data_IF_588526930991
#
_entry.id   IF_588526930991
#
_cell.length_a   1.000
_cell.length_b   1.000
_cell.length_c   1.000
_cell.angle_alpha   90.00
_cell.angle_beta   90.00
_cell.angle_gamma   90.00
#
_symmetry.space_group_name_H-M   'P 1'
#
loop_
_entity.id
_entity.type
_entity.pdbx_description
1 polymer ?
#
# COMPACT_ATOMS: atom_id res chain seq x y z
N UNK A 1 -56.20 28.07 -9.45
CA UNK A 1 -55.09 27.68 -9.25
C UNK A 1 -54.31 26.45 -9.53
N UNK A 2 -53.01 27.53 -9.34
CA UNK A 2 -51.38 27.35 -10.07
C UNK A 2 -50.76 26.06 -10.36
N UNK A 3 -51.48 25.50 -11.18
CA UNK A 3 -50.39 23.86 -11.38
C UNK A 3 -48.77 23.65 -11.43
N UNK A 4 -48.15 23.78 -10.29
CA UNK A 4 -46.91 23.72 -9.84
C UNK A 4 -46.53 22.59 -10.80
N UNK A 5 -46.63 21.84 -11.82
CA UNK A 5 -45.84 20.62 -12.30
C UNK A 5 -44.39 20.77 -12.61
N UNK A 6 -43.92 19.77 -12.52
CA UNK A 6 -42.22 19.63 -13.49
C UNK A 6 -42.50 20.15 -14.87
N UNK A 7 -41.74 21.04 -15.06
CA UNK A 7 -41.71 21.18 -16.61
C UNK A 7 -40.88 20.34 -17.08
N UNK A 8 -41.05 20.22 -18.75
CA UNK A 8 -40.07 19.79 -19.58
C UNK A 8 -38.59 20.09 -19.18
N UNK A 9 -37.44 19.65 -18.72
CA UNK A 9 -36.01 19.97 -19.11
C UNK A 9 -36.00 20.05 -17.15
N UNK A 10 -37.30 20.54 -16.48
CA UNK A 10 -36.94 20.78 -15.03
C UNK A 10 -36.45 19.90 -14.63
N UNK A 11 -35.21 20.09 -14.03
CA UNK A 11 -34.38 19.04 -13.49
C UNK A 11 -33.24 18.49 -13.01
N UNK A 12 -31.84 18.00 -12.17
CA UNK A 12 -30.26 18.00 -12.65
C UNK A 12 -30.87 17.21 -13.57
N UNK A 13 -30.04 17.57 -14.80
CA UNK A 13 -29.57 16.44 -15.76
C UNK A 13 -28.60 15.24 -14.85
N UNK A 14 -29.60 13.93 -15.95
CA UNK A 14 -29.01 13.31 -15.38
C UNK A 14 -27.70 13.02 -15.62
N UNK A 15 -26.80 12.50 -14.17
CA UNK A 15 -25.34 12.45 -14.61
C UNK A 15 -25.37 10.92 -14.96
N UNK A 16 -24.62 11.25 -16.42
CA UNK A 16 -23.84 10.12 -17.31
C UNK A 16 -22.88 9.38 -16.63
N UNK A 17 -23.38 8.49 -16.07
CA UNK A 17 -21.78 7.75 -15.24
C UNK A 17 -20.96 7.24 -16.20
N UNK A 18 -19.25 6.94 -15.88
CA UNK A 18 -18.50 6.49 -16.72
C UNK A 18 -18.92 5.42 -17.24
N UNK A 19 -18.29 5.23 -18.42
CA UNK A 19 -18.60 3.94 -19.03
C UNK A 19 -18.11 2.87 -18.47
N UNK A 20 -19.33 1.89 -18.46
CA UNK A 20 -19.46 0.60 -17.93
C UNK A 20 -18.07 0.03 -18.21
N UNK A 21 -17.73 -0.97 -17.25
CA UNK A 21 -16.42 -1.15 -17.48
C UNK A 21 -16.57 -3.08 -17.65
N UNK A 22 -16.56 -3.33 -18.50
CA UNK A 22 -16.70 -4.83 -19.10
C UNK A 22 -15.72 -6.08 -18.60
N UNK A 23 -14.79 -5.56 -17.93
CA UNK A 23 -14.03 -6.51 -16.90
C UNK A 23 -12.90 -6.59 -18.45
N UNK A 24 -11.66 -7.80 -17.28
CA UNK A 24 -10.47 -7.96 -18.87
C UNK A 24 -10.88 -9.00 -19.63
N UNK A 25 -10.33 -9.19 -20.61
CA UNK A 25 -10.85 -9.93 -21.74
C UNK A 25 -9.86 -11.62 -21.78
N UNK A 26 -10.99 -12.26 -20.97
CA UNK A 26 -10.10 -13.53 -20.77
C UNK A 26 -10.42 -14.81 -21.35
N UNK A 27 -8.53 -15.50 -22.03
CA UNK A 27 -9.53 -16.23 -23.41
C UNK A 27 -10.09 -17.77 -23.05
N UNK A 28 -9.15 -18.00 -21.74
CA UNK A 28 -9.29 -19.51 -21.03
C UNK A 28 -10.18 -18.76 -19.48
N UNK A 29 -11.86 -19.32 -19.54
CA UNK A 29 -12.44 -19.00 -17.92
C UNK A 29 -12.11 -20.63 -17.52
N UNK A 30 -12.41 -21.28 -18.14
CA UNK A 30 -11.96 -23.15 -17.68
C UNK A 30 -10.15 -23.31 -16.85
N UNK A 31 -9.80 -22.39 -16.23
CA UNK A 31 -8.54 -22.81 -15.57
C UNK A 31 -7.97 -21.32 -14.68
N UNK A 32 -9.20 -20.46 -14.83
CA UNK A 32 -9.31 -18.80 -14.16
C UNK A 32 -9.45 -19.53 -12.75
N UNK A 33 -8.47 -19.31 -11.85
CA UNK A 33 -7.97 -18.79 -10.64
C UNK A 33 -8.92 -17.79 -10.29
N UNK A 34 -9.35 -17.37 -8.93
CA UNK A 34 -9.67 -16.06 -8.33
C UNK A 34 -8.37 -15.22 -8.60
N UNK A 35 -7.30 -15.89 -8.06
CA UNK A 35 -6.26 -14.84 -7.77
C UNK A 35 -6.06 -14.46 -9.08
N UNK A 36 -5.57 -15.05 -10.18
CA UNK A 36 -6.00 -15.00 -11.79
C UNK A 36 -6.47 -13.67 -12.07
N UNK A 37 -8.32 -13.94 -11.88
CA UNK A 37 -9.03 -12.50 -11.87
C UNK A 37 -8.44 -11.90 -11.28
N UNK A 38 -8.43 -11.42 -9.96
CA UNK A 38 -7.61 -10.09 -9.86
C UNK A 38 -7.08 -9.73 -10.25
N UNK A 39 -5.12 -10.65 -10.59
CA UNK A 39 -4.34 -9.76 -11.21
C UNK A 39 -4.43 -9.80 -12.66
N UNK A 40 -5.84 -9.91 -13.06
CA UNK A 40 -6.10 -9.44 -14.54
C UNK A 40 -6.54 -8.24 -14.59
N UNK A 41 -7.60 -8.14 -13.59
CA UNK A 41 -8.02 -6.46 -13.19
C UNK A 41 -7.28 -5.63 -12.42
N UNK A 42 -6.96 -5.56 -11.99
CA UNK A 42 -5.81 -4.57 -10.98
C UNK A 42 -4.80 -4.00 -11.87
N UNK A 43 -4.48 -5.24 -12.88
CA UNK A 43 -3.01 -4.58 -14.25
C UNK A 43 -4.07 -4.07 -15.43
N UNK A 44 -4.92 -4.29 -15.82
CA UNK A 44 -6.31 -3.58 -16.51
C UNK A 44 -5.51 -2.28 -16.67
N UNK A 45 -5.51 -1.14 -17.53
CA UNK A 45 -5.47 0.37 -17.53
C UNK A 45 -6.77 0.77 -17.58
N UNK A 46 -7.98 -0.17 -18.46
CA UNK A 46 -8.76 0.39 -18.41
C UNK A 46 -10.07 0.75 -17.58
N UNK A 47 -9.73 -0.60 -16.67
CA UNK A 47 -10.44 -0.64 -15.18
C UNK A 47 -10.64 0.85 -14.34
N UNK A 48 -11.69 1.10 -14.24
CA UNK A 48 -11.73 2.34 -12.87
C UNK A 48 -10.98 2.42 -11.85
N UNK A 49 -10.13 3.24 -11.37
CA UNK A 49 -9.21 2.96 -10.46
C UNK A 49 -9.83 2.14 -9.64
N UNK A 50 -11.49 2.37 -8.52
CA UNK A 50 -12.07 1.91 -7.29
C UNK A 50 -11.76 0.16 -7.71
N UNK A 51 -12.04 -0.29 -9.00
CA UNK A 51 -12.20 -1.65 -9.20
C UNK A 51 -10.71 -2.40 -9.50
N UNK A 52 -9.35 -1.74 -9.62
CA UNK A 52 -8.58 -2.10 -9.33
C UNK A 52 -7.78 -1.59 -8.23
N UNK A 53 -8.26 -0.92 -7.33
CA UNK A 53 -8.13 -0.81 -5.97
C UNK A 53 -8.51 -1.73 -4.92
N UNK A 54 -9.49 -2.08 -5.79
CA UNK A 54 -10.13 -3.47 -4.91
C UNK A 54 -9.25 -4.82 -5.20
N UNK A 55 -9.24 -5.02 -6.33
CA UNK A 55 -8.63 -6.25 -6.90
C UNK A 55 -7.03 -6.53 -6.13
N UNK A 56 -6.85 -5.39 -6.17
CA UNK A 56 -4.54 -5.49 -5.58
C UNK A 56 -4.96 -5.58 -4.27
N UNK A 57 -6.20 -5.06 -3.60
CA UNK A 57 -5.79 -5.09 -1.76
C UNK A 57 -6.28 -6.81 -1.58
N UNK A 58 -7.27 -7.58 -2.48
CA UNK A 58 -8.10 -8.90 -2.73
C UNK A 58 -6.61 -9.78 -2.48
N UNK A 59 -5.48 -9.65 -3.91
CA UNK A 59 -4.67 -10.12 -4.39
C UNK A 59 -3.31 -9.94 -3.50
N UNK A 60 -3.48 -8.67 -2.74
CA UNK A 60 -2.37 -8.20 -1.94
C UNK A 60 -1.08 -9.81 -0.76
N UNK A 61 -2.11 -10.75 -0.21
CA UNK A 61 -1.88 -11.52 0.80
C UNK A 61 -1.18 -12.56 -0.08
N UNK A 62 -1.75 -12.59 -1.48
CA UNK A 62 -0.97 -14.40 -2.16
C UNK A 62 -0.16 -13.40 -3.58
N UNK A 63 0.47 -12.49 -3.39
CA UNK A 63 1.45 -11.79 -4.54
C UNK A 63 2.43 -11.87 -3.68
N UNK A 64 2.33 -10.86 -2.55
CA UNK A 64 3.79 -10.97 -1.13
C UNK A 64 3.94 -12.30 -1.02
N UNK A 65 5.30 -12.52 -0.88
CA UNK A 65 5.47 -13.75 0.35
C UNK A 65 5.33 -12.54 1.77
N UNK A 66 4.61 -13.35 2.68
CA UNK A 66 3.94 -13.15 3.75
C UNK A 66 5.36 -13.72 4.71
N UNK A 67 6.55 -12.04 5.32
CA UNK A 67 7.46 -12.31 6.06
C UNK A 67 7.57 -13.52 7.16
N UNK A 68 8.37 -14.63 6.91
CA UNK A 68 7.67 -15.79 8.63
C UNK A 68 7.77 -15.02 9.49
N UNK A 69 6.76 -15.64 10.25
CA UNK A 69 7.07 -14.87 12.08
C UNK A 69 8.48 -15.35 12.65
N UNK A 70 9.21 -14.03 12.98
CA UNK A 70 9.89 -13.74 13.64
C UNK A 70 9.84 -14.85 14.54
N UNK A 71 10.60 -15.86 14.69
CA UNK A 71 10.72 -16.78 15.95
C UNK A 71 11.22 -15.93 17.02
N UNK A 72 10.63 -16.02 18.37
CA UNK A 72 11.33 -15.32 19.41
C UNK A 72 12.78 -15.86 20.19
N UNK A 73 13.54 -16.07 19.45
CA UNK A 73 14.93 -16.31 19.67
C UNK A 73 15.53 -15.12 20.66
N UNK A 74 15.29 -15.25 21.82
CA UNK A 74 15.94 -14.59 22.97
C UNK A 74 16.04 -12.63 22.80
N UNK A 75 16.32 -12.36 23.66
CA UNK A 75 16.55 -10.73 24.27
C UNK A 75 18.03 -10.81 24.39
N UNK A 76 18.48 -10.98 22.92
CA UNK A 76 19.86 -10.53 22.42
C UNK A 76 20.00 -9.52 21.41
N UNK A 77 18.84 -9.27 20.95
CA UNK A 77 19.27 -8.37 19.23
C UNK A 77 19.31 -6.59 20.72
N UNK A 78 20.63 -6.68 20.64
CA UNK A 78 21.37 -5.53 20.95
C UNK A 78 20.94 -4.47 19.76
N UNK A 79 19.92 -3.41 20.18
CA UNK A 79 18.78 -2.81 18.86
C UNK A 79 20.40 -1.98 18.30
N UNK A 80 20.70 -2.00 16.46
CA UNK A 80 21.29 -1.06 16.07
C UNK A 80 21.64 0.32 16.73
N UNK A 81 20.32 0.60 17.10
CA UNK A 81 20.13 1.80 17.54
C UNK A 81 20.79 2.35 19.08
N UNK A 82 21.35 1.27 19.60
CA UNK A 82 21.80 1.63 21.30
C UNK A 82 23.25 2.04 21.07
N UNK A 83 23.94 0.78 19.85
CA UNK A 83 25.50 1.24 19.14
C UNK A 83 25.33 2.34 18.95
N UNK A 84 24.38 2.84 17.98
CA UNK A 84 24.75 4.65 17.26
C UNK A 84 24.73 5.56 18.63
N UNK A 85 24.15 5.19 19.34
CA UNK A 85 23.79 6.42 20.65
C UNK A 85 25.21 6.25 21.67
N UNK A 86 25.45 5.04 21.62
CA UNK A 86 26.94 4.76 22.58
C UNK A 86 28.14 5.89 21.51
N UNK A 87 28.13 5.67 20.07
CA UNK A 87 29.27 6.12 19.76
C UNK A 87 29.10 7.51 19.38
N UNK A 88 27.60 7.95 19.48
CA UNK A 88 27.67 9.53 19.30
C UNK A 88 27.20 10.20 20.34
N UNK A 89 27.26 9.47 22.08
CA UNK A 89 27.38 10.18 22.90
C UNK A 89 28.41 11.19 22.91
N UNK A 90 28.22 12.50 23.84
CA UNK A 90 29.25 13.37 24.16
C UNK A 90 30.42 13.09 24.99
N UNK A 91 29.75 12.18 25.83
CA UNK A 91 30.87 11.69 26.90
C UNK A 91 31.75 10.55 26.06
N UNK A 92 31.53 9.73 24.80
CA UNK A 92 32.31 8.76 24.59
C UNK A 92 33.55 9.29 23.58
N UNK A 93 32.97 11.14 22.99
CA UNK A 93 34.02 11.94 22.55
C UNK A 93 34.99 12.64 23.05
N UNK A 94 34.16 13.01 24.38
CA UNK A 94 34.98 13.71 25.62
C UNK A 94 36.38 12.53 25.95
N UNK A 95 36.22 11.02 25.91
CA UNK A 95 36.91 10.21 26.35
C UNK A 95 38.21 9.87 25.14
N UNK A 96 37.62 9.91 24.26
CA UNK A 96 38.80 10.21 23.13
C UNK A 96 39.34 11.45 23.04
N UNK A 97 39.23 12.76 23.17
CA UNK A 97 39.86 13.90 22.82
C UNK A 97 40.79 14.01 24.39
N UNK A 98 40.55 13.91 25.45
CA UNK A 98 40.75 13.71 26.84
C UNK A 98 42.40 13.07 26.50
N UNK A 99 42.26 11.84 26.05
CA UNK A 99 43.37 10.79 25.27
C UNK A 99 44.49 11.47 24.85
N UNK A 100 44.09 12.33 23.52
CA UNK A 100 45.20 12.88 22.97
C UNK A 100 45.84 14.27 23.26
N UNK A 101 44.98 14.61 24.67
CA UNK A 101 45.91 15.99 24.60
C UNK A 101 47.34 15.22 26.14
N UNK A 102 47.42 14.40 26.18
CA UNK A 102 48.19 13.67 27.40
C UNK A 102 49.21 12.98 27.40
N UNK A 103 50.25 13.91 26.46
CA UNK A 103 51.74 13.15 26.14
C UNK A 103 52.57 14.64 25.47
N UNK A 104 53.50 15.03 26.64
CA UNK A 104 54.06 15.73 26.75
C UNK A 104 54.73 15.20 28.11
#
# INVERSE_FOLDING_TARGET
MARGGARDGAGRPKKEGPPEYAGPQIQDTSRLTPLEFFKAVFRDSEAPFDVRYKAAQEAAPFVHARLAPKEAEGDDQGSMADDWDTMLSPKAQAKAQGRKNGMH
#
